data_IF_124591922019
#
_entry.id   IF_124591922019
#
_cell.length_a   1.000
_cell.length_b   1.000
_cell.length_c   1.000
_cell.angle_alpha   90.00
_cell.angle_beta   90.00
_cell.angle_gamma   90.00
#
_symmetry.space_group_name_H-M   'P 1'
#
loop_
_entity.id
_entity.type
_entity.pdbx_description
1 polymer ?
#
# COMPACT_ATOMS: atom_id res chain seq x y z
N UNK A 1 16.33 -4.98 8.85
CA UNK A 1 15.92 -4.82 7.96
C UNK A 1 15.07 -3.39 7.98
N UNK A 2 14.50 -2.61 6.64
CA UNK A 2 14.14 -1.81 7.03
C UNK A 2 12.74 -1.80 7.78
N UNK A 3 12.27 -1.38 8.69
CA UNK A 3 10.64 -1.38 9.02
C UNK A 3 10.23 -0.17 8.84
N UNK A 4 9.32 0.06 8.15
CA UNK A 4 8.80 1.64 8.09
C UNK A 4 7.52 1.44 9.28
N UNK A 5 7.59 2.47 10.29
CA UNK A 5 6.62 3.01 11.07
C UNK A 5 5.20 3.13 10.58
N UNK A 6 4.41 3.16 11.52
CA UNK A 6 2.59 3.13 11.02
C UNK A 6 2.56 4.07 10.58
N UNK A 7 3.08 5.28 10.91
CA UNK A 7 2.85 6.46 10.37
C UNK A 7 3.77 6.37 8.54
N UNK A 8 4.61 6.44 8.70
CA UNK A 8 5.10 5.81 7.60
C UNK A 8 4.52 5.11 6.15
N UNK A 9 3.39 3.64 6.92
CA UNK A 9 3.02 2.90 6.30
C UNK A 9 1.41 3.64 5.79
N UNK A 10 0.83 4.65 6.66
CA UNK A 10 -0.21 5.61 6.35
C UNK A 10 -0.06 5.94 5.42
N UNK A 11 1.24 7.15 5.21
CA UNK A 11 1.75 8.21 4.46
C UNK A 11 2.13 7.22 3.02
N UNK A 12 2.43 6.32 2.99
CA UNK A 12 2.94 5.72 1.53
C UNK A 12 1.59 5.46 0.61
N UNK A 13 0.65 4.53 2.09
CA UNK A 13 -0.13 3.97 1.34
C UNK A 13 -1.12 5.14 0.31
N UNK A 14 -1.26 5.95 1.23
CA UNK A 14 -1.80 7.35 0.61
C UNK A 14 -1.95 8.01 -0.46
N UNK A 15 -0.32 8.16 -0.73
CA UNK A 15 0.48 8.37 -1.70
C UNK A 15 0.48 7.89 -2.44
N UNK A 16 0.16 6.55 -2.83
CA UNK A 16 0.00 5.53 -3.94
C UNK A 16 -0.97 5.62 -5.19
N UNK A 17 -2.36 6.56 -3.97
CA UNK A 17 -3.21 6.54 -5.31
C UNK A 17 -3.13 7.74 -6.36
N UNK A 18 -2.44 8.46 -5.92
CA UNK A 18 -2.37 9.83 -7.10
C UNK A 18 -0.63 10.80 -6.95
N UNK A 19 0.22 9.89 -6.00
CA UNK A 19 1.49 10.47 -6.38
C UNK A 19 2.26 10.15 -7.74
N UNK A 20 2.69 11.59 -8.37
CA UNK A 20 3.74 11.11 -9.65
C UNK A 20 5.14 10.96 -9.42
N UNK A 21 5.92 10.77 -10.12
CA UNK A 21 7.37 10.62 -10.13
C UNK A 21 7.79 12.31 -9.96
N UNK A 22 8.51 12.39 -9.36
CA UNK A 22 9.44 13.73 -9.38
C UNK A 22 8.56 14.72 -7.86
N UNK A 23 7.09 14.14 -7.55
CA UNK A 23 6.74 14.61 -6.33
C UNK A 23 7.47 14.46 -5.02
N UNK A 24 7.45 15.35 -3.72
CA UNK A 24 8.05 15.51 -1.95
C UNK A 24 6.69 15.72 -1.55
N UNK A 25 7.05 14.68 -0.42
CA UNK A 25 6.03 15.05 0.36
C UNK A 25 6.64 15.35 2.23
N UNK A 26 6.11 15.78 2.59
CA UNK A 26 7.16 15.89 4.36
C UNK A 26 5.73 15.02 5.26
N UNK A 27 6.47 14.11 5.88
CA UNK A 27 5.54 12.91 6.88
C UNK A 27 6.09 13.76 7.66
N UNK A 28 4.63 13.26 8.81
CA UNK A 28 4.28 13.69 10.19
C UNK A 28 5.56 14.22 11.10
N UNK A 29 6.70 12.99 11.02
CA UNK A 29 8.24 12.98 11.50
C UNK A 29 8.80 14.35 10.96
N UNK A 30 8.47 14.93 10.56
CA UNK A 30 9.61 16.12 9.66
C UNK A 30 10.28 15.58 8.45
N UNK A 31 10.39 14.28 8.39
CA UNK A 31 10.58 13.67 6.96
C UNK A 31 10.46 14.13 5.37
N UNK A 32 10.96 14.38 5.00
CA UNK A 32 11.00 14.43 3.25
C UNK A 32 11.19 13.01 2.65
N UNK A 33 9.96 12.55 1.92
CA UNK A 33 10.06 12.00 1.16
C UNK A 33 9.59 12.55 -0.31
N UNK A 34 10.77 11.09 -1.36
CA UNK A 34 10.37 11.80 -2.80
C UNK A 34 9.88 10.36 -3.42
N UNK A 35 8.77 10.84 -4.50
CA UNK A 35 8.44 9.67 -5.53
C UNK A 35 9.54 9.55 -6.05
N UNK A 36 10.31 8.08 -6.58
CA UNK A 36 11.19 8.00 -7.45
C UNK A 36 10.83 7.49 -8.66
N UNK A 37 9.68 6.90 -8.90
CA UNK A 37 8.66 6.28 -9.90
C UNK A 37 7.71 6.08 -9.58
N UNK A 38 6.52 6.53 -10.87
CA UNK A 38 4.97 6.45 -10.35
C UNK A 38 4.44 5.00 -11.74
N UNK A 39 3.56 4.39 -11.76
CA UNK A 39 3.57 3.29 -12.70
C UNK A 39 2.00 3.30 -12.15
N UNK A 40 1.15 3.79 -13.54
CA UNK A 40 -0.05 3.54 -13.68
C UNK A 40 -0.34 2.80 -14.76
N UNK A 41 -1.62 2.39 -14.76
CA UNK A 41 -2.59 1.43 -16.32
C UNK A 41 -3.81 1.45 -15.89
N UNK A 42 -4.24 2.34 -17.00
CA UNK A 42 -5.88 2.99 -16.95
C UNK A 42 -6.50 1.79 -16.80
N UNK A 43 -6.19 0.80 -18.17
CA UNK A 43 -7.54 -0.98 -18.57
C UNK A 43 -6.84 -1.25 -17.16
N UNK A 44 -6.43 -1.62 -16.56
CA UNK A 44 -6.59 -2.49 -15.34
C UNK A 44 -6.58 -1.75 -13.89
N UNK A 45 -6.56 -0.81 -13.98
CA UNK A 45 -6.44 -0.07 -12.27
C UNK A 45 -5.39 -0.28 -12.00
N UNK A 46 -4.26 -0.63 -12.23
CA UNK A 46 -2.78 -0.66 -11.13
C UNK A 46 -2.29 0.27 -11.00
N UNK A 47 -1.69 0.56 -9.86
CA UNK A 47 -1.48 2.32 -9.59
C UNK A 47 -0.11 1.78 -8.63
N UNK A 48 0.94 1.86 -9.02
CA UNK A 48 2.10 2.03 -7.66
C UNK A 48 3.14 3.19 -7.96
N UNK A 49 3.92 3.43 -6.62
CA UNK A 49 4.70 4.49 -6.41
C UNK A 49 5.84 3.75 -5.92
N UNK A 50 7.56 4.33 -6.15
CA UNK A 50 8.25 3.75 -5.52
C UNK A 50 8.82 5.13 -4.36
N UNK A 51 8.70 5.28 -3.38
CA UNK A 51 9.08 6.11 -2.50
C UNK A 51 10.47 5.91 -1.74
N UNK A 52 11.25 7.03 -1.62
CA UNK A 52 12.36 7.05 -0.91
C UNK A 52 12.51 8.64 0.15
N UNK A 53 12.82 8.10 1.66
CA UNK A 53 12.75 9.30 2.39
C UNK A 53 14.29 9.60 2.02
N UNK A 54 14.54 11.22 1.86
CA UNK A 54 15.62 11.82 1.50
C UNK A 54 17.07 11.78 2.27
N UNK A 55 16.42 11.24 3.67
CA UNK A 55 17.99 11.22 4.55
C UNK A 55 18.30 9.81 4.90
N UNK A 56 17.80 8.81 4.47
CA UNK A 56 17.53 7.02 4.47
C UNK A 56 17.39 6.70 3.47
N UNK A 57 18.80 5.66 3.06
CA UNK A 57 18.87 4.27 1.91
C UNK A 57 17.32 3.34 2.71
N UNK A 58 16.76 3.73 2.05
CA UNK A 58 14.86 2.87 2.32
C UNK A 58 14.35 2.91 1.20
N UNK A 59 13.97 1.89 0.63
CA UNK A 59 13.37 2.19 -0.50
C UNK A 59 11.71 2.04 -0.48
N UNK A 60 10.42 1.97 -0.72
CA UNK A 60 8.98 1.75 -0.13
C UNK A 60 8.18 1.76 -1.64
N UNK A 61 7.74 0.50 -2.17
CA UNK A 61 6.87 0.17 -3.34
C UNK A 61 5.87 -0.18 -2.88
N UNK A 62 4.72 0.82 -2.87
CA UNK A 62 3.60 1.25 -2.40
C UNK A 62 2.62 0.74 -3.21
N UNK A 63 1.48 0.25 -3.55
CA UNK A 63 0.03 -0.05 -4.47
C UNK A 63 -0.84 0.43 -3.90
N UNK A 64 -1.52 1.13 -4.88
CA UNK A 64 -2.85 1.75 -4.86
C UNK A 64 -3.91 0.74 -4.58
N UNK A 65 -5.10 1.10 -3.51
CA UNK A 65 -6.19 0.19 -3.56
C UNK A 65 -6.92 0.63 -5.18
N UNK A 66 -8.30 -0.01 -5.24
CA UNK A 66 -9.20 0.25 -6.22
C UNK A 66 -9.77 1.70 -6.13
N UNK A 67 -10.07 2.47 -6.94
CA UNK A 67 -10.76 3.79 -6.86
C UNK A 67 -12.57 3.45 -6.66
N UNK A 68 -12.65 2.80 -6.51
CA UNK A 68 -13.92 1.80 -6.20
C UNK A 68 -14.27 1.29 -5.35
N UNK A 69 -13.13 0.93 -4.22
CA UNK A 69 -12.91 0.02 -3.48
C UNK A 69 -14.51 -0.24 -2.25
N UNK A 70 -15.73 0.35 -2.14
CA UNK A 70 -16.68 -0.47 -1.87
C UNK A 70 -17.62 -0.59 -3.08
N UNK A 71 -17.53 -0.72 -4.06
CA UNK A 71 -18.59 -1.55 -5.58
C UNK A 71 -17.28 -2.64 -5.44
N UNK A 72 -16.07 -2.70 -5.15
CA UNK A 72 -15.45 -3.82 -5.12
C UNK A 72 -15.61 -5.21 -4.71
N UNK A 73 -16.17 -4.80 -3.53
CA UNK A 73 -17.09 -6.14 -2.74
C UNK A 73 -18.51 -6.88 -3.19
N UNK A 74 -19.29 -5.97 -3.41
CA UNK A 74 -20.60 -6.38 -4.02
C UNK A 74 -20.28 -6.93 -5.97
N UNK A 75 -19.40 -6.81 -6.42
CA UNK A 75 -18.86 -7.04 -8.06
C UNK A 75 -18.33 -8.22 -8.15
N UNK A 76 -17.79 -8.73 -7.40
CA UNK A 76 -16.46 -10.24 -6.74
C UNK A 76 -16.20 -11.47 -7.51
N UNK A 77 -17.01 -11.15 -8.79
CA UNK A 77 -16.83 -12.24 -9.81
C UNK A 77 -15.95 -11.39 -10.75
N UNK A 78 -16.65 -10.74 -11.05
CA UNK A 78 -15.97 -10.00 -12.54
C UNK A 78 -14.40 -9.21 -12.33
N UNK A 79 -14.31 -9.06 -11.05
CA UNK A 79 -13.53 -8.16 -10.91
C UNK A 79 -11.80 -8.87 -10.36
N UNK A 80 -12.22 -10.14 -9.72
CA UNK A 80 -11.31 -11.75 -9.93
C UNK A 80 -10.24 -11.80 -11.26
N UNK A 81 -10.77 -11.58 -12.65
CA UNK A 81 -10.01 -11.53 -13.67
C UNK A 81 -9.32 -9.92 -13.91
N UNK A 82 -9.44 -9.18 -13.31
CA UNK A 82 -8.69 -7.63 -13.56
C UNK A 82 -7.89 -8.26 -12.22
N UNK A 83 -8.06 -8.71 -11.21
CA UNK A 83 -6.98 -8.56 -9.85
C UNK A 83 -5.83 -9.48 -10.28
N UNK A 84 -6.62 -10.84 -10.90
CA UNK A 84 -5.36 -11.30 -11.46
C UNK A 84 -4.07 -11.42 -12.60
N UNK A 85 -4.43 -10.26 -12.73
CA UNK A 85 -3.66 -8.83 -13.70
C UNK A 85 -2.82 -8.16 -13.18
N UNK A 86 -3.17 -7.48 -12.12
CA UNK A 86 -3.05 -6.55 -11.31
C UNK A 86 -1.58 -7.12 -10.27
N UNK A 87 -2.49 -8.55 -9.71
CA UNK A 87 -1.22 -9.52 -9.35
C UNK A 87 0.21 -9.81 -9.92
N UNK A 88 0.21 -10.29 -10.86
CA UNK A 88 0.94 -10.58 -11.52
C UNK A 88 1.91 -8.95 -12.31
N UNK A 89 1.25 -7.87 -12.45
CA UNK A 89 1.91 -6.66 -12.78
C UNK A 89 3.00 -6.43 -11.37
N UNK A 90 2.42 -6.45 -10.46
CA UNK A 90 2.71 -6.07 -8.69
C UNK A 90 4.07 -6.81 -8.48
N UNK A 91 3.79 -8.47 -8.99
CA UNK A 91 5.34 -9.12 -8.60
C UNK A 91 6.33 -9.04 -9.72
N UNK A 92 5.84 -8.88 -11.08
CA UNK A 92 6.88 -8.25 -11.58
C UNK A 92 7.46 -6.96 -11.71
N UNK A 93 6.44 -6.10 -11.24
CA UNK A 93 6.93 -4.51 -10.94
C UNK A 93 8.24 -4.74 -9.77
N UNK A 94 7.16 -5.51 -9.12
CA UNK A 94 8.45 -5.72 -7.62
C UNK A 94 9.79 -6.44 -7.96
N UNK A 95 9.66 -7.00 -8.36
CA UNK A 95 11.21 -8.22 -9.07
C UNK A 95 12.36 -7.12 -9.89
N UNK A 96 11.68 -6.56 -10.37
CA UNK A 96 12.33 -5.11 -11.54
C UNK A 96 12.79 -4.30 -10.56
N UNK A 97 12.68 -4.14 -9.44
CA UNK A 97 12.76 -2.63 -8.50
C UNK A 97 13.60 -3.39 -7.57
N UNK A 98 13.17 -4.78 -7.05
CA UNK A 98 14.49 -5.29 -6.08
C UNK A 98 15.41 -5.61 -6.90
N UNK A 99 15.67 -5.80 -7.88
CA UNK A 99 16.89 -6.02 -9.01
C UNK A 99 17.64 -5.03 -8.71
N UNK A 100 17.26 -3.53 -8.98
CA UNK A 100 17.58 -2.03 -9.54
C UNK A 100 18.18 -1.66 -8.07
N UNK A 101 17.01 -1.52 -7.36
CA UNK A 101 17.40 -0.92 -5.67
C UNK A 101 17.95 -1.64 -4.82
N UNK A 102 17.99 -2.91 -4.98
CA UNK A 102 18.15 -3.90 -3.20
C UNK A 102 16.96 -4.07 -3.11
N UNK A 103 17.13 -4.03 -1.47
CA UNK A 103 16.07 -4.56 -0.63
C UNK A 103 14.80 -3.53 -0.59
N UNK A 104 13.54 -3.92 -0.54
CA UNK A 104 12.85 -3.09 -0.82
C UNK A 104 11.71 -3.26 0.38
N UNK A 105 10.86 -2.53 0.73
CA UNK A 105 9.87 -2.45 1.67
C UNK A 105 8.45 -2.16 1.28
N UNK A 106 7.30 -3.09 1.32
CA UNK A 106 6.07 -3.24 0.45
C UNK A 106 4.93 -2.56 0.89
N UNK A 107 4.12 -1.55 0.62
CA UNK A 107 3.14 -1.27 1.48
C UNK A 107 1.88 -1.34 0.48
N UNK A 108 0.82 -1.03 0.92
CA UNK A 108 -0.42 -1.16 0.38
C UNK A 108 -1.80 -1.13 1.16
N UNK A 109 -2.89 -0.48 0.57
CA UNK A 109 -3.92 -0.31 1.27
C UNK A 109 -4.89 -1.23 0.01
N UNK A 110 -6.00 -1.49 1.01
CA UNK A 110 -7.10 -2.54 0.66
C UNK A 110 -6.86 -3.50 -1.00
N UNK A 111 -7.53 -3.50 -1.67
CA UNK A 111 -6.52 -4.41 -3.04
C UNK A 111 -4.75 -4.49 -3.17
N UNK A 112 -4.60 -2.97 -2.97
CA UNK A 112 -2.85 -2.69 -3.27
C UNK A 112 -2.45 -3.14 -1.69
N UNK A 113 -3.13 -3.69 -0.85
CA UNK A 113 -2.87 -4.39 0.28
C UNK A 113 -2.61 -5.56 0.21
N UNK A 114 -3.14 -6.15 -1.02
CA UNK A 114 -3.37 -7.80 -1.05
C UNK A 114 -1.96 -7.76 -2.37
N UNK A 115 -1.95 -7.05 -3.10
CA UNK A 115 -0.89 -6.65 -3.99
C UNK A 115 0.54 -7.06 -3.55
N UNK A 116 0.57 -6.25 -2.20
CA UNK A 116 1.24 -5.72 -1.24
C UNK A 116 2.33 -7.44 -0.88
N UNK A 117 1.21 -8.18 -0.24
CA UNK A 117 1.46 -9.67 0.65
C UNK A 117 1.72 -10.36 -0.17
N UNK A 118 0.93 -10.40 -1.80
CA UNK A 118 0.86 -11.45 -2.56
C UNK A 118 2.46 -11.52 -3.37
N UNK A 119 2.86 -10.29 -3.41
CA UNK A 119 4.28 -10.15 -3.85
C UNK A 119 5.27 -10.40 -2.83
N UNK A 120 5.38 -10.19 -1.11
CA UNK A 120 6.12 -10.42 -0.13
C UNK A 120 5.96 -12.12 -0.09
N UNK A 121 5.17 -12.49 -0.42
CA UNK A 121 4.81 -13.90 -0.05
C UNK A 121 5.71 -14.79 -1.01
N UNK A 122 5.98 -14.23 -2.06
CA UNK A 122 6.65 -14.70 -3.57
C UNK A 122 8.08 -13.88 -3.06
N UNK A 123 8.49 -13.10 -2.84
CA UNK A 123 9.90 -12.54 -2.80
C UNK A 123 10.32 -12.72 -1.17
N UNK A 124 9.69 -13.28 -0.78
CA UNK A 124 10.19 -12.96 1.08
C UNK A 124 10.85 -11.01 1.80
N UNK A 125 10.06 -10.46 0.61
CA UNK A 125 10.18 -9.05 1.12
C UNK A 125 9.53 -8.70 2.49
N UNK A 126 9.30 -7.11 2.77
CA UNK A 126 8.68 -6.91 4.28
C UNK A 126 7.72 -6.67 3.84
N UNK A 127 6.45 -6.66 3.97
CA UNK A 127 5.26 -6.03 3.80
C UNK A 127 4.79 -5.05 5.26
N UNK A 128 3.91 -3.96 4.87
CA UNK A 128 3.50 -3.07 5.63
C UNK A 128 1.99 -2.66 4.77
N UNK A 129 0.68 -3.16 5.51
CA UNK A 129 -0.34 -3.15 4.73
C UNK A 129 -1.73 -2.47 5.65
N UNK A 130 -2.67 -1.48 4.75
CA UNK A 130 -3.55 -1.16 5.85
C UNK A 130 -5.06 -1.62 5.01
N UNK A 131 -6.15 -2.35 5.88
CA UNK A 131 -6.88 -2.95 5.57
C UNK A 131 -7.03 -3.45 4.11
N UNK A 132 -6.03 -4.60 3.96
CA UNK A 132 -6.10 -4.94 2.52
C UNK A 132 -7.06 -6.25 2.68
N UNK A 133 -6.97 -6.46 1.23
CA UNK A 133 -7.78 -7.02 0.86
C UNK A 133 -7.28 -8.84 0.97
N UNK A 134 -9.05 -10.22 1.31
CA UNK A 134 -8.16 -10.89 1.84
C UNK A 134 -7.47 -11.57 0.69
N UNK A 135 -6.70 -12.44 0.35
CA UNK A 135 -5.80 -13.55 -0.87
C UNK A 135 -6.82 -14.82 -0.83
N UNK A 136 -7.67 -14.56 -1.64
CA UNK A 136 -8.70 -16.15 -1.91
C UNK A 136 -8.29 -16.96 -3.44
N UNK A 137 -7.87 -18.26 -3.03
CA UNK A 137 -7.32 -19.34 -3.57
C UNK A 137 -5.79 -19.19 -3.09
N UNK A 138 -5.38 -20.31 -4.01
CA UNK A 138 -4.10 -21.47 -4.05
C UNK A 138 -2.75 -21.12 -3.49
N UNK A 139 -2.75 -20.13 -2.49
CA UNK A 139 -1.54 -19.97 -1.80
C UNK A 139 -1.48 -20.07 -0.15
N UNK A 140 -2.88 -20.73 0.18
CA UNK A 140 -2.86 -21.08 1.42
C UNK A 140 -2.19 -21.52 2.08
N UNK A 141 -1.17 -22.60 1.79
CA UNK A 141 0.00 -23.12 2.16
C UNK A 141 1.03 -22.34 2.52
N UNK A 142 1.81 -21.70 1.97
CA UNK A 142 2.61 -20.72 3.01
C UNK A 142 1.72 -19.60 3.14
N UNK A 143 0.52 -18.78 3.02
CA UNK A 143 0.20 -17.98 3.45
C UNK A 143 -0.16 -18.41 4.97
N UNK A 144 -0.68 -20.12 5.48
CA UNK A 144 -0.92 -20.68 6.80
C UNK A 144 0.26 -20.54 7.55
N UNK A 145 1.55 -20.27 7.30
CA UNK A 145 2.30 -21.17 8.04
C UNK A 145 2.96 -19.37 9.01
N UNK A 146 2.09 -18.55 8.72
CA UNK A 146 2.31 -17.59 9.32
C UNK A 146 3.56 -16.63 9.06
N UNK A 147 3.63 -15.56 7.86
CA UNK A 147 3.92 -14.45 7.24
C UNK A 147 4.74 -13.39 8.11
N UNK A 148 5.47 -13.70 9.22
CA UNK A 148 6.68 -12.66 10.20
C UNK A 148 6.50 -11.37 9.50
N UNK A 149 7.07 -11.53 8.37
CA UNK A 149 7.54 -10.58 7.45
C UNK A 149 6.12 -9.79 7.47
N UNK A 150 4.78 -10.01 7.24
CA UNK A 150 3.69 -8.77 6.60
C UNK A 150 3.23 -8.39 8.19
N UNK A 151 2.88 -7.20 8.21
CA UNK A 151 2.05 -6.59 9.46
C UNK A 151 0.55 -5.84 8.42
N UNK A 152 -0.69 -6.23 9.11
CA UNK A 152 -1.59 -5.92 8.75
C UNK A 152 -2.05 -5.22 9.64
N UNK A 153 -2.45 -3.87 9.65
CA UNK A 153 -2.83 -2.59 10.37
C UNK A 153 -4.88 -2.82 9.49
N UNK A 154 -5.15 -3.04 10.51
CA UNK A 154 -7.04 -2.99 11.05
C UNK A 154 -7.54 -2.67 12.10
N UNK A 155 -8.52 -2.13 11.48
CA UNK A 155 -9.16 -1.41 12.78
C UNK A 155 -9.88 -2.41 13.80
N UNK A 156 -10.16 -2.21 14.97
CA UNK A 156 -10.74 -2.52 16.29
C UNK A 156 -12.00 -3.35 16.14
N UNK A 157 -12.84 -2.10 15.53
CA UNK A 157 -13.83 -2.49 15.35
C UNK A 157 -14.60 -3.13 13.83
N UNK A 158 -12.99 -3.48 12.92
CA UNK A 158 -13.56 -4.07 11.81
C UNK A 158 -14.20 -2.91 11.02
N UNK A 159 -13.96 -3.54 9.69
CA UNK A 159 -14.61 -2.69 7.96
C UNK A 159 -14.70 -3.68 7.38
N UNK A 160 -15.73 -3.37 6.46
CA UNK A 160 -15.76 -3.96 4.70
C UNK A 160 -14.91 -4.85 4.30
N UNK A 161 -13.87 -4.69 3.91
CA UNK A 161 -12.81 -5.27 3.11
C UNK A 161 -12.26 -6.54 4.19
N UNK A 162 -11.53 -5.91 5.37
CA UNK A 162 -10.94 -7.23 6.42
C UNK A 162 -11.66 -7.87 6.69
N UNK A 163 -12.96 -7.45 7.45
CA UNK A 163 -14.03 -8.66 8.15
C UNK A 163 -14.61 -9.34 7.12
N UNK A 164 -14.14 -9.39 5.30
CA UNK A 164 -14.82 -10.55 4.82
C UNK A 164 -14.10 -11.65 4.56
N UNK A 165 -15.11 -13.26 4.59
CA UNK A 165 -14.13 -14.36 4.23
C UNK A 165 -12.98 -14.40 3.57
N UNK A 166 -11.81 -15.00 4.35
CA UNK A 166 -10.65 -14.77 3.53
C UNK A 166 -9.33 -14.06 4.49
N UNK A 167 -8.29 -14.40 4.76
CA UNK A 167 -7.50 -13.88 5.27
C UNK A 167 -6.23 -13.67 4.53
N UNK A 168 -5.65 -12.07 4.43
CA UNK A 168 -4.35 -11.87 4.43
C UNK A 168 -3.10 -12.69 4.74
N UNK A 169 -2.67 -13.25 4.35
CA UNK A 169 -1.40 -13.38 5.89
C UNK A 169 -0.57 -12.70 6.16
N UNK A 170 0.08 -12.96 7.52
CA UNK A 170 0.91 -12.07 8.41
C UNK A 170 0.12 -12.00 9.72
N UNK A 171 0.44 -10.91 10.20
CA UNK A 171 0.47 -10.39 11.73
C UNK A 171 -0.55 -9.03 11.71
N UNK A 172 -1.75 -9.39 12.27
CA UNK A 172 -2.71 -7.84 12.43
C UNK A 172 -2.25 -7.47 13.35
N UNK A 173 -2.17 -6.41 13.44
CA UNK A 173 -2.12 -5.41 13.95
C UNK A 173 -3.31 -4.13 13.99
N UNK A 174 -4.12 -3.93 15.68
CA UNK A 174 -5.55 -3.48 15.63
C UNK A 174 -5.48 -2.08 16.08
N UNK A 175 -5.75 -0.78 15.04
CA UNK A 175 -5.58 0.19 15.51
C UNK A 175 -6.90 1.09 15.33
N UNK A 176 -6.81 2.20 15.85
CA UNK A 176 -8.17 2.92 15.58
C UNK A 176 -8.69 3.97 14.56
N UNK A 177 -9.78 3.32 14.06
CA UNK A 177 -10.26 4.51 12.95
C UNK A 177 -11.33 5.10 13.40
N UNK A 178 -11.74 6.00 12.37
CA UNK A 178 -12.89 6.37 12.93
C UNK A 178 -14.71 6.61 11.60
N UNK A 179 -15.25 6.55 11.83
CA UNK A 179 -16.54 6.16 10.76
C UNK A 179 -16.83 4.89 11.43
N UNK A 180 -17.86 4.61 10.42
CA UNK A 180 -18.58 3.46 9.86
C UNK A 180 -18.15 2.22 9.96
N UNK A 181 -18.92 0.97 9.33
CA UNK A 181 -18.21 -0.32 8.92
C UNK A 181 -17.61 -0.01 7.09
N UNK A 182 -18.37 1.05 6.46
CA UNK A 182 -18.07 1.29 5.30
C UNK A 182 -16.99 2.34 5.26
N UNK A 183 -16.76 3.49 6.08
CA UNK A 183 -15.80 4.60 6.23
C UNK A 183 -14.76 4.12 6.58
N UNK A 184 -14.21 3.86 8.09
CA UNK A 184 -13.26 3.00 8.40
C UNK A 184 -12.29 2.76 7.67
N UNK A 185 -12.82 2.07 6.15
CA UNK A 185 -11.95 1.39 5.44
C UNK A 185 -10.99 2.40 4.27
N UNK A 186 -11.38 3.90 4.79
CA UNK A 186 -10.94 4.78 3.69
C UNK A 186 -9.24 5.09 4.76
N UNK A 187 -7.97 4.94 4.26
CA UNK A 187 -6.47 5.33 4.76
C UNK A 187 -6.84 6.89 5.46
N UNK A 188 -7.19 7.12 4.98
CA UNK A 188 -7.42 9.02 5.84
C UNK A 188 -8.45 8.58 7.32
N UNK A 189 -9.48 7.62 7.85
CA UNK A 189 -9.92 7.23 8.47
C UNK A 189 -9.26 6.73 9.65
N UNK A 190 -7.77 5.92 8.78
CA UNK A 190 -7.58 4.68 9.57
C UNK A 190 -6.22 5.65 10.35
N UNK A 191 -6.75 5.51 11.66
CA UNK A 191 -4.97 5.85 12.85
C UNK A 191 -5.65 7.15 13.08
N UNK A 192 -6.90 8.07 13.45
CA UNK A 192 -6.75 9.43 12.57
C UNK A 192 -5.84 10.57 13.52
N UNK A 193 -5.00 9.76 14.45
CA UNK A 193 -3.88 10.63 14.99
C UNK A 193 -3.06 10.74 14.83
N UNK A 194 -2.95 10.22 13.71
CA UNK A 194 -1.81 10.60 12.61
C UNK A 194 -1.97 10.89 11.21
N UNK A 195 -1.63 12.76 11.14
CA UNK A 195 -1.54 13.04 9.77
C UNK A 195 -1.31 12.57 8.44
N UNK A 196 -1.68 12.92 7.76
CA UNK A 196 -1.40 12.14 6.33
C UNK A 196 -0.78 13.19 6.14
N UNK A 197 0.97 12.84 5.07
CA UNK A 197 2.00 13.87 4.02
C UNK A 197 1.16 14.81 3.74
N UNK A 198 2.08 15.94 3.59
CA UNK A 198 1.96 17.28 2.41
C UNK A 198 2.65 17.16 1.48
N UNK A 199 1.88 17.45 0.40
CA UNK A 199 2.92 17.21 -0.50
C UNK A 199 3.40 18.83 -0.33
N UNK A 200 4.75 19.11 -0.94
CA UNK A 200 5.61 19.77 -1.06
C UNK A 200 5.32 20.73 -2.46
N UNK A 201 4.97 21.68 -2.29
CA UNK A 201 4.92 22.47 -3.53
C UNK A 201 6.46 22.95 -4.22
N UNK A 202 6.92 22.38 -5.06
CA UNK A 202 8.19 22.74 -5.93
C UNK A 202 7.71 24.08 -6.20
N UNK A 203 8.41 24.89 -5.13
CA UNK A 203 8.69 26.33 -5.77
C UNK A 203 9.27 26.58 -7.45
N UNK A 204 8.51 27.07 -8.22
CA UNK A 204 8.52 27.24 -9.40
C UNK A 204 9.76 28.54 -9.15
N UNK A 205 10.87 27.99 -9.49
CA UNK A 205 11.78 29.38 -9.73
C UNK A 205 10.91 29.89 -10.98
N UNK A 206 10.07 30.70 -10.82
CA UNK A 206 9.88 31.61 -11.62
C UNK A 206 11.39 32.78 -11.75
N UNK A 207 12.17 32.63 -12.68
CA UNK A 207 13.55 33.64 -12.73
C UNK A 207 13.11 35.25 -13.08
N UNK A 208 13.96 36.08 -12.58
CA UNK A 208 13.98 37.02 -13.35
C UNK A 208 13.34 37.05 -14.82
N UNK A 209 12.43 38.50 -14.82
CA UNK A 209 13.14 39.73 -14.66
C UNK A 209 11.75 40.92 -15.04
#
# INVERSE_FOLDING_TARGET
MPNITIAETKGVCHIAYDGEEGDRYSFPDGSTWSILHDVATWYTGFKAVLTKPENRELYVLAFAGSDSGLDFIHDGVQALGGYSVQYSQALNLTRRYMQRYGDLHLAGHSLGGGLAAYSSVATGLFASTINPAPLVGMMSFRALRGNPQIINYVPMNGEIVSSSPGRNPGRDVRVTANGNFFTRHMVGNMMPDIPLPQKLNTGGASGSW
#
